data_IF_756141304141
#
_entry.id   IF_756141304141
#
_cell.length_a   1.000
_cell.length_b   1.000
_cell.length_c   1.000
_cell.angle_alpha   90.00
_cell.angle_beta   90.00
_cell.angle_gamma   90.00
#
_symmetry.space_group_name_H-M   'P 1'
#
loop_
_entity.id
_entity.type
_entity.pdbx_description
1 polymer ?
#
# COMPACT_ATOMS: atom_id res chain seq x y z
N UNK A 1 -0.23 -6.00 60.04
CA UNK A 1 1.39 -6.11 60.22
C UNK A 1 1.90 -4.67 59.54
N UNK A 2 2.49 -3.65 60.11
CA UNK A 2 2.69 -2.48 59.94
C UNK A 2 2.92 -2.09 58.45
N UNK A 3 2.32 -1.29 57.69
CA UNK A 3 3.01 -1.49 55.85
C UNK A 3 4.16 0.16 56.38
N UNK A 4 5.72 -0.36 56.08
CA UNK A 4 6.32 0.39 56.15
C UNK A 4 6.28 1.70 54.82
N UNK A 5 6.23 3.00 55.72
CA UNK A 5 6.15 3.66 54.79
C UNK A 5 7.33 4.50 53.70
N UNK A 6 8.39 3.89 54.50
CA UNK A 6 9.92 4.03 53.33
C UNK A 6 9.86 3.39 52.31
N UNK A 7 9.20 2.11 52.54
CA UNK A 7 8.93 1.03 51.33
C UNK A 7 7.71 1.56 50.04
N UNK A 8 6.59 2.07 50.60
CA UNK A 8 5.70 2.84 49.92
C UNK A 8 6.21 3.37 48.72
N UNK A 9 7.63 4.58 49.44
CA UNK A 9 7.80 5.77 48.81
C UNK A 9 9.03 5.48 47.37
N UNK A 10 9.44 4.53 48.12
CA UNK A 10 10.52 3.48 47.21
C UNK A 10 10.25 2.91 45.89
N UNK A 11 8.92 2.59 46.34
CA UNK A 11 8.01 1.88 44.48
C UNK A 11 7.05 3.17 44.48
N UNK A 12 6.80 3.91 44.71
CA UNK A 12 6.62 4.88 44.06
C UNK A 12 7.24 5.92 43.61
N UNK A 13 8.43 6.03 43.71
CA UNK A 13 9.73 6.81 43.12
C UNK A 13 10.03 6.11 41.65
N UNK A 14 10.01 4.23 42.10
CA UNK A 14 10.96 3.91 40.83
C UNK A 14 9.69 3.75 39.82
N UNK A 15 8.20 3.99 40.58
CA UNK A 15 6.80 3.71 39.18
C UNK A 15 6.99 5.24 39.00
N UNK A 16 7.00 6.13 39.42
CA UNK A 16 7.10 7.61 38.41
C UNK A 16 8.62 7.60 38.28
N UNK A 17 9.67 7.74 37.95
CA UNK A 17 10.87 7.32 37.29
C UNK A 17 10.40 6.64 35.76
N UNK A 18 9.89 5.43 36.35
CA UNK A 18 9.70 4.32 34.61
C UNK A 18 8.51 5.14 33.76
N UNK A 19 7.26 5.82 34.78
CA UNK A 19 6.43 6.60 33.66
C UNK A 19 6.71 7.92 32.97
N UNK A 20 7.89 8.57 33.90
CA UNK A 20 8.61 9.61 32.99
C UNK A 20 9.62 9.35 31.91
N UNK A 21 10.15 8.14 32.40
CA UNK A 21 10.77 7.62 31.00
C UNK A 21 10.17 7.67 29.55
N UNK A 22 9.08 6.38 30.11
CA UNK A 22 8.27 6.30 29.26
C UNK A 22 6.95 7.30 28.32
N UNK A 23 7.13 8.20 28.99
CA UNK A 23 6.38 9.20 28.76
C UNK A 23 7.52 10.09 27.80
N UNK A 24 8.54 10.36 28.49
CA UNK A 24 10.29 11.10 27.30
C UNK A 24 9.93 10.14 26.31
N UNK A 25 10.09 9.19 25.78
CA UNK A 25 10.11 8.34 24.72
C UNK A 25 8.88 8.52 23.82
N UNK A 26 7.84 8.66 24.75
CA UNK A 26 6.38 8.45 23.81
C UNK A 26 6.36 10.36 22.71
N UNK A 27 6.69 11.29 23.85
CA UNK A 27 6.57 12.59 23.29
C UNK A 27 7.83 12.47 22.16
N UNK A 28 9.06 11.92 22.20
CA UNK A 28 9.74 11.78 21.15
C UNK A 28 9.77 11.35 19.96
N UNK A 29 9.32 10.38 20.21
CA UNK A 29 8.47 9.81 18.54
C UNK A 29 7.19 10.30 18.24
N UNK A 30 6.22 10.66 18.82
CA UNK A 30 5.17 11.26 18.19
C UNK A 30 5.74 12.81 17.69
N UNK A 31 7.02 13.41 18.06
CA UNK A 31 7.30 14.54 17.47
C UNK A 31 7.81 14.50 15.94
N UNK A 32 8.79 12.83 16.59
CA UNK A 32 9.68 12.79 14.76
C UNK A 32 8.46 12.25 14.28
N UNK A 33 7.59 11.44 14.30
CA UNK A 33 6.51 11.55 13.36
C UNK A 33 5.87 12.27 12.83
N UNK A 34 5.41 13.69 13.26
CA UNK A 34 5.10 14.62 13.05
C UNK A 34 5.90 14.83 12.34
N UNK A 35 7.34 15.23 12.63
CA UNK A 35 8.46 15.90 11.72
C UNK A 35 8.03 14.90 10.28
N UNK A 36 8.10 13.95 9.96
CA UNK A 36 8.68 12.99 9.29
C UNK A 36 7.11 12.88 8.21
N UNK A 37 5.98 12.88 8.68
CA UNK A 37 4.71 13.28 8.15
C UNK A 37 4.96 14.30 6.95
N UNK A 38 5.25 15.69 7.88
CA UNK A 38 5.34 17.05 7.18
C UNK A 38 6.66 17.47 5.98
N UNK A 39 7.89 16.29 6.42
CA UNK A 39 8.49 16.48 5.46
C UNK A 39 8.33 16.36 3.76
N UNK A 40 9.28 17.18 3.14
CA UNK A 40 8.84 16.51 1.75
C UNK A 40 9.68 15.22 1.75
N UNK A 41 9.17 14.69 0.23
CA UNK A 41 9.60 13.56 0.07
C UNK A 41 10.11 13.15 -1.38
N UNK A 42 9.36 14.31 -2.49
CA UNK A 42 9.64 14.45 -3.69
C UNK A 42 11.20 15.46 -3.81
N UNK A 43 11.88 14.88 -4.83
CA UNK A 43 13.58 15.95 -5.06
C UNK A 43 13.48 16.35 -6.07
N UNK A 44 12.37 17.52 -5.37
CA UNK A 44 12.61 18.95 -6.53
C UNK A 44 13.69 19.52 -7.36
N UNK A 45 14.73 19.77 -6.34
CA UNK A 45 16.35 19.57 -6.86
C UNK A 45 17.02 19.11 -7.88
N UNK A 46 16.04 18.18 -8.62
CA UNK A 46 15.95 17.24 -9.83
C UNK A 46 15.98 18.46 -11.05
N UNK A 47 15.11 19.16 -10.95
CA UNK A 47 14.14 20.11 -11.87
C UNK A 47 14.86 21.19 -11.99
N UNK A 48 15.73 21.18 -13.19
CA UNK A 48 16.16 22.81 -13.81
C UNK A 48 14.88 23.89 -13.90
N UNK A 49 14.30 23.62 -14.50
CA UNK A 49 13.19 24.70 -15.26
C UNK A 49 11.82 23.82 -14.33
N UNK A 50 10.60 24.92 -14.55
CA UNK A 50 9.54 24.62 -14.53
C UNK A 50 8.42 23.48 -15.37
N UNK A 51 7.89 22.97 -14.71
CA UNK A 51 7.30 21.84 -15.91
C UNK A 51 6.04 21.96 -15.29
N UNK A 52 4.94 23.20 -16.44
CA UNK A 52 3.94 23.60 -16.25
C UNK A 52 2.89 22.72 -17.27
N UNK A 53 1.57 22.15 -16.43
CA UNK A 53 0.87 21.11 -16.90
C UNK A 53 -0.35 21.80 -18.00
N UNK A 54 -0.16 21.37 -18.95
CA UNK A 54 -1.04 21.56 -20.25
C UNK A 54 -2.28 21.76 -20.14
N UNK A 55 -2.29 19.67 -20.21
CA UNK A 55 -3.75 19.26 -20.65
C UNK A 55 -3.49 17.90 -19.42
N UNK A 56 -5.05 17.65 -18.79
CA UNK A 56 -4.96 16.27 -18.45
C UNK A 56 -6.23 15.51 -19.04
N UNK A 57 -6.27 14.37 -19.34
CA UNK A 57 -7.29 13.56 -20.08
C UNK A 57 -7.61 11.98 -19.10
N UNK A 58 -8.68 11.97 -18.81
CA UNK A 58 -9.12 10.85 -18.47
C UNK A 58 -9.88 10.10 -19.76
N UNK A 59 -9.04 8.90 -19.79
CA UNK A 59 -9.16 8.20 -21.56
C UNK A 59 -9.53 6.63 -21.04
N UNK A 60 -10.72 6.22 -21.47
CA UNK A 60 -10.80 4.61 -21.01
C UNK A 60 -11.40 4.08 -22.33
N UNK A 61 -10.59 2.78 -22.33
CA UNK A 61 -10.69 1.89 -23.28
C UNK A 61 -11.09 0.20 -22.41
N UNK A 62 -12.20 -0.05 -22.75
CA UNK A 62 -12.72 -1.15 -22.35
C UNK A 62 -13.24 -0.64 -20.88
N UNK A 63 -13.07 -1.60 -19.93
CA UNK A 63 -12.75 -1.72 -18.61
C UNK A 63 -11.44 -0.65 -17.51
N UNK A 64 -10.66 -0.57 -18.73
CA UNK A 64 -9.50 0.26 -18.39
C UNK A 64 -9.20 1.95 -17.81
N UNK A 65 -9.24 2.34 -17.62
CA UNK A 65 -9.23 3.81 -17.39
C UNK A 65 -7.60 4.07 -16.98
N UNK A 66 -7.35 5.25 -17.87
CA UNK A 66 -6.06 5.83 -18.20
C UNK A 66 -5.97 7.38 -17.73
N UNK A 67 -5.17 7.85 -17.17
CA UNK A 67 -5.14 9.25 -16.95
C UNK A 67 -3.83 9.64 -17.56
N UNK A 68 -3.93 10.39 -18.34
CA UNK A 68 -2.49 11.15 -19.39
C UNK A 68 -2.25 12.92 -18.96
N UNK A 69 -1.33 13.29 -18.79
CA UNK A 69 -0.99 14.67 -18.45
C UNK A 69 -0.31 14.67 -19.48
N UNK A 70 0.10 15.70 -20.27
CA UNK A 70 0.64 16.86 -21.16
C UNK A 70 1.35 17.87 -20.33
N UNK A 71 2.65 18.29 -20.77
CA UNK A 71 3.30 19.41 -20.04
C UNK A 71 3.16 20.74 -21.45
N UNK A 72 3.17 21.87 -20.69
CA UNK A 72 3.31 23.04 -22.44
C UNK A 72 4.54 22.94 -23.04
N UNK A 73 5.95 21.80 -22.92
CA UNK A 73 6.41 22.06 -23.60
C UNK A 73 6.60 20.30 -24.24
N UNK A 74 5.17 19.68 -23.97
CA UNK A 74 5.21 18.85 -25.03
C UNK A 74 5.44 17.36 -24.41
N UNK A 75 5.97 16.91 -23.27
CA UNK A 75 6.34 15.79 -22.27
C UNK A 75 5.01 15.31 -21.90
N UNK A 76 4.58 14.29 -22.08
CA UNK A 76 3.62 13.19 -21.91
C UNK A 76 4.03 12.10 -20.58
N UNK A 77 3.16 12.25 -19.56
CA UNK A 77 3.15 11.02 -18.66
C UNK A 77 1.84 10.10 -18.20
N UNK A 78 1.91 8.77 -17.89
CA UNK A 78 0.65 8.17 -18.20
C UNK A 78 0.69 7.04 -16.51
N UNK A 79 -0.82 6.63 -16.34
CA UNK A 79 -1.17 6.73 -15.23
C UNK A 79 -2.15 5.89 -15.33
N UNK A 80 -2.22 4.48 -14.91
CA UNK A 80 -3.77 3.60 -14.94
C UNK A 80 -4.70 4.35 -13.46
N UNK A 81 -5.36 3.91 -13.54
CA UNK A 81 -6.58 4.36 -12.21
C UNK A 81 -6.89 2.67 -11.72
N UNK A 82 -7.46 2.70 -10.04
CA UNK A 82 -8.02 1.84 -9.81
C UNK A 82 -9.82 1.82 -10.52
N UNK A 83 -9.66 0.94 -11.64
CA UNK A 83 -10.62 0.70 -12.91
C UNK A 83 -11.81 0.41 -12.15
N UNK A 84 -12.20 -0.31 -11.08
CA UNK A 84 -13.73 -0.02 -10.98
C UNK A 84 -14.15 1.05 -10.21
N UNK A 85 -13.20 1.52 -8.84
CA UNK A 85 -12.91 2.86 -8.32
C UNK A 85 -13.71 3.67 -9.16
N UNK A 86 -13.21 4.25 -10.08
CA UNK A 86 -12.87 5.13 -10.73
C UNK A 86 -13.83 5.11 -12.23
N UNK A 87 -14.62 4.02 -12.14
CA UNK A 87 -15.99 3.94 -13.01
C UNK A 87 -17.16 4.25 -12.21
N UNK A 88 -16.89 4.92 -11.03
CA UNK A 88 -17.95 5.53 -9.93
C UNK A 88 -17.43 6.76 -9.71
N UNK A 89 -15.98 6.95 -9.36
CA UNK A 89 -15.96 8.47 -9.16
C UNK A 89 -15.36 9.28 -9.85
N UNK A 90 -15.02 8.89 -11.54
CA UNK A 90 -14.62 9.38 -12.61
C UNK A 90 -15.00 11.33 -12.23
N UNK A 91 -16.61 11.81 -12.28
CA UNK A 91 -17.25 13.19 -12.19
C UNK A 91 -16.19 13.89 -11.20
N UNK A 92 -15.64 12.96 -9.93
CA UNK A 92 -15.01 13.93 -9.01
C UNK A 92 -13.57 14.36 -9.32
N UNK A 93 -13.05 13.00 -10.32
CA UNK A 93 -11.74 13.19 -11.13
C UNK A 93 -11.86 14.25 -12.13
N UNK A 94 -12.68 14.50 -12.91
CA UNK A 94 -13.12 15.41 -13.71
C UNK A 94 -13.56 17.01 -13.46
N UNK A 95 -14.36 16.83 -12.30
CA UNK A 95 -14.82 17.81 -11.59
C UNK A 95 -14.03 18.63 -10.44
N UNK A 96 -13.21 18.00 -9.65
CA UNK A 96 -12.68 18.65 -8.86
C UNK A 96 -11.20 18.52 -8.28
N UNK A 97 -10.78 17.32 -8.70
CA UNK A 97 -9.44 16.96 -9.43
C UNK A 97 -8.19 17.43 -10.74
N UNK A 98 -8.47 16.96 -11.64
CA UNK A 98 -7.92 17.20 -12.76
C UNK A 98 -8.08 18.90 -13.41
N UNK A 99 -8.84 19.73 -13.34
CA UNK A 99 -8.86 21.00 -13.65
C UNK A 99 -8.18 21.87 -12.88
N UNK A 100 -7.88 21.90 -11.34
CA UNK A 100 -6.90 22.63 -10.15
C UNK A 100 -5.71 22.23 -10.25
N UNK A 101 -5.21 21.48 -11.16
CA UNK A 101 -4.07 21.08 -11.57
C UNK A 101 -3.70 21.74 -13.06
N UNK A 102 -4.45 22.00 -13.93
CA UNK A 102 -3.76 22.62 -15.14
C UNK A 102 -3.64 24.05 -15.21
N UNK A 103 -2.60 24.26 -15.92
CA UNK A 103 -1.52 25.59 -15.82
C UNK A 103 -0.33 26.01 -14.50
N UNK A 104 -0.57 24.50 -12.98
CA UNK A 104 0.09 24.47 -12.21
C UNK A 104 1.25 23.84 -12.65
N UNK A 105 3.02 23.93 -11.74
CA UNK A 105 3.84 23.39 -12.06
C UNK A 105 3.74 22.18 -11.47
N UNK A 106 4.33 20.97 -12.35
CA UNK A 106 4.36 19.80 -12.30
C UNK A 106 5.34 19.15 -10.70
N UNK A 107 6.48 20.00 -10.47
CA UNK A 107 7.63 20.08 -9.22
C UNK A 107 7.17 19.95 -8.05
N UNK A 108 6.15 21.40 -8.21
CA UNK A 108 5.05 21.52 -6.64
C UNK A 108 4.12 20.10 -6.25
N UNK A 109 4.15 18.94 -6.66
CA UNK A 109 3.35 17.85 -6.91
C UNK A 109 3.04 17.63 -4.98
N UNK A 110 3.61 17.93 -4.24
CA UNK A 110 3.63 17.84 -3.14
C UNK A 110 2.71 18.41 -2.42
N UNK A 111 2.65 20.10 -2.22
CA UNK A 111 1.93 20.96 -2.58
C UNK A 111 0.52 20.99 -3.11
N UNK A 112 0.31 20.70 -4.27
CA UNK A 112 -0.73 20.88 -4.91
C UNK A 112 -1.51 19.57 -4.69
N UNK A 113 -1.01 18.07 -4.41
CA UNK A 113 -1.94 17.16 -3.44
C UNK A 113 -2.58 17.82 -1.96
N UNK A 114 -1.54 18.79 -1.04
CA UNK A 114 -2.55 19.13 0.00
C UNK A 114 -3.32 20.00 -0.63
N UNK A 115 -3.28 21.28 -1.32
CA UNK A 115 -4.20 22.66 -1.73
C UNK A 115 -5.44 21.97 -2.51
N UNK A 116 -5.16 21.13 -3.17
CA UNK A 116 -6.43 20.67 -3.90
C UNK A 116 -7.59 19.60 -3.08
N UNK A 117 -6.94 19.24 -2.02
CA UNK A 117 -7.74 18.42 -0.91
C UNK A 117 -8.40 19.42 -0.04
N UNK A 118 -7.88 20.80 0.66
CA UNK A 118 -8.57 21.70 0.55
C UNK A 118 -9.63 22.65 0.13
N UNK A 119 -9.30 22.95 -1.37
CA UNK A 119 -10.09 23.29 -2.62
C UNK A 119 -11.46 22.92 -2.14
N UNK A 120 -12.07 23.85 -2.35
CA UNK A 120 -13.87 23.63 -2.50
C UNK A 120 -14.75 22.85 -1.90
N UNK A 121 -13.74 22.60 -0.46
CA UNK A 121 -14.11 21.64 0.64
C UNK A 121 -13.97 20.06 0.08
N UNK A 122 -12.72 19.98 -0.57
CA UNK A 122 -12.44 18.46 -1.09
C UNK A 122 -12.79 17.37 0.11
N UNK A 123 -11.57 17.95 0.72
CA UNK A 123 -11.43 17.33 2.46
C UNK A 123 -13.09 16.77 2.79
N UNK A 124 -13.98 17.10 2.72
CA UNK A 124 -15.45 16.42 2.88
C UNK A 124 -15.94 15.03 1.91
N UNK A 125 -14.73 14.71 0.67
CA UNK A 125 -15.10 13.30 -0.46
C UNK A 125 -13.54 12.51 0.38
N UNK A 126 -13.25 13.17 1.33
CA UNK A 126 -11.73 11.92 1.87
C UNK A 126 -12.07 10.74 2.20
N UNK A 127 -11.51 9.91 1.80
CA UNK A 127 -11.51 8.58 1.96
C UNK A 127 -11.29 7.98 0.58
N UNK A 128 -11.20 6.79 0.28
CA UNK A 128 -11.64 6.16 -1.53
C UNK A 128 -11.47 6.75 -2.48
N UNK A 129 -12.73 7.75 -2.27
CA UNK A 129 -13.76 8.18 -3.32
C UNK A 129 -13.11 9.34 -3.90
N UNK A 130 -12.11 10.19 -2.97
CA UNK A 130 -11.29 11.19 -3.46
C UNK A 130 -9.71 11.13 -4.22
N UNK A 131 -9.49 10.23 -2.61
CA UNK A 131 -7.74 9.68 -2.88
C UNK A 131 -7.25 9.28 -4.26
N UNK A 132 -8.43 7.88 -4.55
CA UNK A 132 -8.56 7.09 -6.33
C UNK A 132 -8.30 8.47 -7.25
N UNK A 133 -9.34 9.24 -6.77
CA UNK A 133 -8.61 10.41 -8.18
C UNK A 133 -7.80 10.98 -7.92
N UNK A 134 -7.04 11.43 -7.08
CA UNK A 134 -5.65 11.95 -6.50
C UNK A 134 -4.39 11.15 -7.37
N UNK A 135 -4.56 9.91 -6.87
CA UNK A 135 -3.59 8.81 -6.65
C UNK A 135 -3.47 8.91 -8.24
N UNK A 136 -4.48 8.58 -8.91
CA UNK A 136 -3.83 8.16 -10.77
C UNK A 136 -3.63 9.53 -11.26
N UNK A 137 -4.02 10.83 -11.26
CA UNK A 137 -3.05 11.84 -11.60
C UNK A 137 -1.72 12.33 -11.12
N UNK A 138 -1.44 11.98 -9.62
CA UNK A 138 -0.43 11.97 -9.28
C UNK A 138 0.69 10.57 -10.34
N UNK A 139 0.02 9.77 -10.22
CA UNK A 139 1.24 8.46 -10.82
C UNK A 139 1.33 9.26 -12.49
N UNK A 140 0.59 9.66 -13.47
CA UNK A 140 0.91 10.42 -14.32
C UNK A 140 1.99 11.42 -14.65
N UNK A 141 1.67 12.01 -13.35
CA UNK A 141 2.48 13.58 -12.95
C UNK A 141 4.01 12.77 -12.62
N UNK A 142 4.14 11.82 -12.06
CA UNK A 142 5.48 11.31 -11.82
C UNK A 142 6.07 10.88 -12.90
N UNK A 143 5.51 9.97 -13.95
CA UNK A 143 5.66 9.44 -14.62
C UNK A 143 6.02 10.56 -15.86
N UNK A 144 5.17 11.82 -15.89
CA UNK A 144 6.25 12.75 -16.51
C UNK A 144 7.04 13.56 -16.21
N UNK A 145 7.12 13.92 -15.21
CA UNK A 145 8.53 14.11 -13.85
C UNK A 145 9.58 13.37 -14.44
N UNK A 146 9.38 11.98 -14.35
CA UNK A 146 10.49 10.79 -14.50
C UNK A 146 10.94 10.96 -15.92
N UNK A 147 10.07 11.27 -17.15
CA UNK A 147 10.17 11.32 -18.44
C UNK A 147 11.45 12.34 -18.82
N UNK A 148 10.61 13.49 -17.97
CA UNK A 148 11.62 15.16 -18.39
C UNK A 148 13.17 14.85 -18.00
N UNK A 149 13.30 14.30 -16.96
CA UNK A 149 14.94 14.14 -16.41
C UNK A 149 15.49 12.58 -17.11
N UNK A 150 15.04 12.27 -17.54
CA UNK A 150 15.35 10.88 -18.33
C UNK A 150 15.42 9.65 -16.72
N UNK A 151 14.84 9.47 -15.71
CA UNK A 151 15.16 8.67 -14.86
C UNK A 151 13.79 8.19 -14.45
N UNK A 152 14.13 6.56 -13.84
CA UNK A 152 13.11 5.74 -13.51
C UNK A 152 12.37 6.20 -11.99
N UNK A 153 11.19 6.23 -11.97
CA UNK A 153 10.15 6.86 -10.72
C UNK A 153 10.56 6.70 -9.61
N UNK A 154 11.24 5.26 -9.29
CA UNK A 154 11.88 5.40 -7.77
C UNK A 154 13.18 6.45 -7.46
N UNK A 155 13.29 6.80 -8.53
CA UNK A 155 14.71 8.01 -8.36
C UNK A 155 14.02 9.13 -7.88
N UNK A 156 12.70 9.77 -8.08
CA UNK A 156 11.97 10.71 -7.89
C UNK A 156 12.14 11.16 -6.21
N UNK A 157 12.28 10.22 -5.58
CA UNK A 157 12.10 10.06 -3.88
C UNK A 157 12.97 9.40 -3.06
N UNK A 158 14.01 8.90 -4.22
CA UNK A 158 15.12 8.10 -3.01
C UNK A 158 16.59 7.59 -3.88
N UNK A 159 17.44 7.09 -3.33
CA UNK A 159 18.26 6.17 -3.95
C UNK A 159 17.73 4.75 -4.52
N UNK A 160 17.68 4.13 -5.46
CA UNK A 160 17.27 3.19 -5.59
C UNK A 160 18.52 2.14 -4.94
N UNK A 161 17.78 1.23 -3.94
CA UNK A 161 18.73 -0.26 -3.48
C UNK A 161 18.20 -0.90 -4.05
N UNK A 162 17.27 -1.47 -4.74
CA UNK A 162 17.10 -3.22 -4.95
C UNK A 162 16.37 -2.76 -6.48
N UNK A 163 17.28 -3.54 -7.61
CA UNK A 163 16.39 -3.72 -8.51
C UNK A 163 15.48 -4.67 -8.65
N UNK A 164 15.59 -5.74 -7.95
CA UNK A 164 13.89 -7.29 -8.14
C UNK A 164 13.76 -6.89 -6.65
N UNK A 165 12.50 -6.89 -6.64
CA UNK A 165 11.29 -6.93 -5.82
C UNK A 165 11.02 -7.87 -5.38
N UNK A 166 11.22 -8.78 -4.27
CA UNK A 166 10.55 -9.74 -3.22
C UNK A 166 9.24 -10.00 -3.76
N UNK A 167 8.49 -10.46 -3.99
CA UNK A 167 6.89 -10.53 -3.92
C UNK A 167 5.67 -12.06 -3.40
N UNK A 168 5.00 -11.85 -3.07
CA UNK A 168 3.74 -12.53 -2.63
C UNK A 168 3.16 -13.15 -3.77
N UNK A 169 2.25 -13.80 -4.24
CA UNK A 169 1.18 -14.18 -4.67
C UNK A 169 0.48 -14.19 -3.97
N UNK A 170 -1.05 -13.37 -3.98
CA UNK A 170 -2.07 -13.16 -3.27
C UNK A 170 -3.39 -13.80 -4.27
N UNK A 171 -3.86 -14.93 -3.28
CA UNK A 171 -5.46 -15.47 -4.27
C UNK A 171 -6.50 -14.52 -3.67
N UNK A 172 -7.54 -14.26 -4.15
CA UNK A 172 -8.46 -13.36 -3.94
C UNK A 172 -9.94 -14.28 -3.59
N UNK A 173 -9.99 -15.49 -3.79
CA UNK A 173 -11.31 -16.64 -3.69
C UNK A 173 -11.42 -16.53 -2.16
N UNK A 174 -12.24 -16.89 -1.88
CA UNK A 174 -12.97 -16.98 -0.54
C UNK A 174 -13.68 -18.19 -0.88
N UNK A 175 -14.25 -18.59 -2.17
CA UNK A 175 -15.78 -19.10 -2.30
C UNK A 175 -14.80 -21.00 -2.63
N UNK A 176 -14.01 -21.21 -2.93
CA UNK A 176 -12.73 -22.37 -3.01
C UNK A 176 -12.74 -23.48 -1.73
N UNK A 177 -13.00 -24.58 -1.66
CA UNK A 177 -12.34 -25.69 -0.79
C UNK A 177 -11.31 -25.34 -0.47
N UNK A 178 -10.56 -25.61 1.06
CA UNK A 178 -9.17 -25.81 1.34
C UNK A 178 -8.40 -26.30 0.06
N UNK A 179 -8.73 -27.88 -0.26
CA UNK A 179 -8.10 -28.89 -1.44
C UNK A 179 -7.92 -27.38 -2.87
N UNK A 180 -9.25 -27.08 -3.07
CA UNK A 180 -9.11 -26.18 -4.15
C UNK A 180 -8.48 -25.23 -4.38
N UNK A 181 -8.41 -24.67 -3.53
CA UNK A 181 -7.31 -23.38 -2.78
C UNK A 181 -5.67 -23.42 -3.04
N UNK A 182 -5.17 -24.75 -2.19
CA UNK A 182 -4.54 -25.13 -2.57
C UNK A 182 -3.65 -25.65 -4.11
N UNK A 183 -4.72 -26.48 -4.40
CA UNK A 183 -4.68 -26.01 -6.00
C UNK A 183 -4.37 -25.57 -6.99
N UNK A 184 -5.34 -24.66 -6.45
CA UNK A 184 -4.72 -23.44 -7.42
C UNK A 184 -3.28 -22.41 -7.12
N UNK A 185 -3.53 -22.31 -5.41
CA UNK A 185 -2.03 -21.95 -5.29
C UNK A 185 -0.87 -22.76 -5.78
N UNK A 186 -1.12 -24.20 -6.03
CA UNK A 186 0.29 -25.27 -6.12
C UNK A 186 -0.01 -24.74 -7.90
N UNK A 187 -0.68 -24.67 -8.69
CA UNK A 187 -0.49 -24.18 -10.29
C UNK A 187 0.18 -22.43 -10.46
N UNK A 188 0.00 -21.72 -9.48
CA UNK A 188 0.37 -20.36 -9.73
C UNK A 188 1.97 -20.64 -9.34
N UNK A 189 2.19 -21.31 -8.21
CA UNK A 189 3.52 -21.82 -7.84
C UNK A 189 4.41 -22.41 -8.73
N UNK A 190 3.84 -23.27 -8.97
CA UNK A 190 4.45 -24.04 -10.24
C UNK A 190 4.48 -23.18 -11.30
N UNK A 191 4.20 -21.94 -12.01
CA UNK A 191 4.11 -21.64 -13.38
C UNK A 191 5.06 -20.14 -13.32
N UNK A 192 4.98 -19.82 -11.74
CA UNK A 192 5.98 -18.96 -11.36
C UNK A 192 7.16 -18.65 -10.43
N UNK A 193 7.69 -20.09 -9.98
CA UNK A 193 8.16 -20.07 -8.93
C UNK A 193 8.23 -19.63 -7.79
N UNK A 194 7.43 -18.82 -7.61
CA UNK A 194 7.20 -18.28 -6.12
C UNK A 194 7.12 -18.60 -4.80
N UNK A 195 7.76 -17.71 -3.96
CA UNK A 195 8.79 -18.18 -3.21
C UNK A 195 7.76 -17.47 -1.47
N UNK A 196 6.57 -16.69 -2.05
CA UNK A 196 5.82 -16.75 -1.22
C UNK A 196 4.72 -16.55 -1.57
N UNK A 197 2.83 -16.53 -0.65
CA UNK A 197 1.69 -16.87 -0.94
C UNK A 197 0.92 -16.21 -0.27
N UNK A 198 -0.02 -15.70 -0.23
CA UNK A 198 -1.10 -14.79 0.60
C UNK A 198 -2.55 -15.86 0.23
N UNK A 199 -3.06 -16.27 1.37
CA UNK A 199 -4.54 -17.06 1.10
C UNK A 199 -5.80 -15.69 1.53
N UNK A 200 -6.64 -16.01 1.59
CA UNK A 200 -7.98 -15.19 2.20
C UNK A 200 -8.51 -16.32 3.29
N UNK A 201 -9.10 -15.59 4.64
CA UNK A 201 -9.73 -15.90 5.32
C UNK A 201 -10.97 -15.57 5.70
N UNK A 202 -11.62 -15.82 6.76
CA UNK A 202 -13.16 -15.76 6.66
C UNK A 202 -14.43 -15.04 5.40
N UNK A 203 -14.92 -15.06 5.78
CA UNK A 203 -16.03 -14.14 4.55
C UNK A 203 -15.90 -12.67 4.39
N UNK A 204 -14.77 -12.11 4.86
CA UNK A 204 -14.59 -10.52 4.36
C UNK A 204 -16.27 -9.58 5.30
N UNK A 205 -15.36 -8.99 6.34
CA UNK A 205 -16.14 -8.31 7.36
C UNK A 205 -17.17 -8.99 8.34
N UNK A 206 -17.20 -10.28 8.28
CA UNK A 206 -17.77 -11.46 8.34
C UNK A 206 -17.48 -12.91 8.90
N UNK A 207 -17.67 -13.90 9.70
CA UNK A 207 -17.59 -14.83 9.55
C UNK A 207 -18.75 -15.79 10.03
N UNK A 208 -18.67 -17.07 9.64
CA UNK A 208 -19.47 -18.10 10.03
C UNK A 208 -18.85 -19.50 10.30
N UNK A 209 -19.75 -20.73 10.52
CA UNK A 209 -19.58 -22.10 10.59
C UNK A 209 -18.81 -22.42 9.61
N UNK A 210 -19.42 -22.37 8.61
CA UNK A 210 -18.49 -22.43 7.46
C UNK A 210 -17.12 -21.93 6.70
N UNK A 211 -17.47 -20.44 6.73
CA UNK A 211 -15.55 -20.18 6.53
C UNK A 211 -14.86 -20.06 7.97
N UNK A 212 -15.40 -20.19 9.39
CA UNK A 212 -14.79 -20.69 10.34
C UNK A 212 -13.81 -22.00 10.43
N UNK A 213 -14.46 -23.11 9.37
CA UNK A 213 -14.35 -24.26 9.25
C UNK A 213 -13.30 -24.60 8.37
N UNK A 214 -13.79 -23.98 7.11
CA UNK A 214 -12.39 -23.84 6.28
C UNK A 214 -11.10 -23.43 6.56
N UNK A 215 -11.18 -22.26 7.49
CA UNK A 215 -9.88 -21.42 7.88
C UNK A 215 -9.25 -22.64 8.24
N UNK A 216 -9.66 -23.31 9.82
CA UNK A 216 -9.00 -24.30 10.67
C UNK A 216 -8.81 -25.05 9.49
N UNK A 217 -9.09 -25.83 8.68
CA UNK A 217 -8.72 -26.31 7.20
C UNK A 217 -7.31 -26.13 6.31
N UNK A 218 -7.72 -24.84 6.17
CA UNK A 218 -6.79 -23.88 5.12
C UNK A 218 -5.07 -23.86 5.58
N UNK A 219 -5.24 -23.18 7.25
CA UNK A 219 -3.82 -23.31 7.44
C UNK A 219 -3.08 -23.77 7.55
N UNK A 220 -3.38 -25.68 8.20
CA UNK A 220 -2.68 -26.55 8.56
C UNK A 220 -1.59 -27.00 6.89
N UNK A 221 -3.07 -27.13 6.29
CA UNK A 221 -3.00 -27.91 4.98
C UNK A 221 -2.21 -26.83 4.13
N UNK A 222 -1.91 -25.62 4.24
CA UNK A 222 -1.55 -24.83 3.08
C UNK A 222 0.54 -24.73 3.54
N UNK A 223 0.76 -25.00 5.01
CA UNK A 223 1.86 -25.13 5.78
C UNK A 223 2.23 -26.76 4.87
N UNK A 224 1.62 -27.15 5.22
CA UNK A 224 1.83 -29.26 4.67
C UNK A 224 2.16 -29.43 3.48
N UNK A 225 1.24 -28.32 2.73
CA UNK A 225 1.81 -28.68 1.03
C UNK A 225 2.67 -28.08 0.58
N UNK A 226 3.12 -26.61 1.20
CA UNK A 226 4.60 -25.92 0.95
C UNK A 226 5.60 -25.99 1.10
N UNK A 227 5.67 -26.72 2.37
CA UNK A 227 6.67 -26.83 3.32
C UNK A 227 7.27 -25.66 4.34
N UNK A 228 8.14 -25.65 5.11
CA UNK A 228 8.70 -24.73 5.56
C UNK A 228 9.42 -23.45 5.08
N UNK A 229 10.01 -23.81 3.39
CA UNK A 229 10.75 -22.67 3.08
C UNK A 229 9.75 -21.92 2.12
N UNK A 230 8.44 -22.03 2.22
CA UNK A 230 7.24 -20.98 1.59
C UNK A 230 7.13 -20.23 2.72
N UNK A 231 7.54 -18.51 2.37
CA UNK A 231 6.81 -17.74 3.07
C UNK A 231 4.78 -17.88 2.91
N UNK A 232 4.35 -17.93 4.37
CA UNK A 232 2.34 -17.54 3.89
C UNK A 232 2.31 -16.74 4.79
N UNK A 233 1.24 -15.96 4.11
CA UNK A 233 0.31 -14.88 4.57
C UNK A 233 -1.00 -15.34 4.69
N UNK A 234 -1.50 -14.62 5.92
CA UNK A 234 -2.99 -14.23 5.21
C UNK A 234 -4.06 -13.56 5.95
N UNK A 235 -5.16 -12.99 5.06
CA UNK A 235 -5.87 -12.17 5.44
C UNK A 235 -7.27 -12.44 5.65
N UNK A 236 -7.56 -11.73 6.87
CA UNK A 236 -9.02 -11.46 7.16
C UNK A 236 -9.67 -10.60 6.79
N UNK A 237 -9.28 -9.42 6.16
CA UNK A 237 -10.40 -8.47 5.54
C UNK A 237 -11.36 -8.36 6.63
N UNK A 238 -10.98 -8.05 7.50
CA UNK A 238 -12.19 -7.67 9.01
C UNK A 238 -12.96 -8.52 9.23
N UNK A 239 -12.57 -9.97 8.85
CA UNK A 239 -13.61 -10.83 9.24
C UNK A 239 -14.37 -11.51 10.61
N UNK A 240 -13.50 -10.76 11.62
CA UNK A 240 -13.47 -11.87 12.97
C UNK A 240 -13.96 -11.06 14.21
N UNK A 241 -14.21 -11.04 15.44
CA UNK A 241 -14.17 -10.11 16.47
C UNK A 241 -12.87 -10.67 17.08
N UNK A 242 -12.33 -10.13 18.00
CA UNK A 242 -11.36 -10.38 19.14
C UNK A 242 -10.87 -11.78 19.45
N UNK A 243 -12.46 -12.50 20.15
CA UNK A 243 -11.65 -13.77 20.69
C UNK A 243 -11.44 -15.04 19.31
N UNK A 244 -12.27 -14.59 18.21
CA UNK A 244 -11.60 -15.29 16.75
C UNK A 244 -10.66 -15.17 16.16
N UNK A 245 -10.42 -13.98 16.30
CA UNK A 245 -8.70 -13.69 15.65
C UNK A 245 -7.72 -14.17 16.62
N UNK A 246 -7.77 -14.17 17.83
CA UNK A 246 -6.78 -14.33 18.54
C UNK A 246 -6.37 -15.67 18.05
N UNK A 247 -7.85 -16.93 18.11
CA UNK A 247 -7.84 -18.17 17.91
C UNK A 247 -7.17 -18.50 16.80
N UNK A 248 -7.48 -17.79 15.73
CA UNK A 248 -6.76 -18.12 14.52
C UNK A 248 -5.36 -18.11 14.33
N UNK A 249 -5.15 -16.50 14.83
CA UNK A 249 -4.11 -16.21 15.06
C UNK A 249 -3.39 -17.06 15.58
N UNK A 250 -3.20 -17.78 16.95
CA UNK A 250 -2.56 -18.87 17.53
C UNK A 250 -2.13 -20.10 16.64
N UNK A 251 -3.18 -20.43 16.02
CA UNK A 251 -2.89 -21.14 14.78
C UNK A 251 -2.12 -21.12 13.36
N UNK A 252 -1.87 -20.12 13.09
CA UNK A 252 -1.11 -18.83 12.37
C UNK A 252 0.15 -19.29 13.14
N UNK A 253 0.53 -18.85 14.06
CA UNK A 253 1.66 -19.19 15.47
C UNK A 253 2.30 -20.40 15.28
N UNK A 254 1.67 -21.70 15.28
CA UNK A 254 1.57 -22.69 15.33
C UNK A 254 2.22 -23.34 13.85
N UNK A 255 1.42 -23.01 12.91
CA UNK A 255 2.24 -23.09 11.36
C UNK A 255 2.65 -22.20 10.72
N UNK A 256 3.58 -21.20 11.64
CA UNK A 256 4.75 -20.58 11.33
C UNK A 256 4.03 -19.87 9.95
N UNK A 257 3.15 -19.00 10.32
CA UNK A 257 2.51 -17.94 9.49
C UNK A 257 3.76 -16.46 9.30
N UNK A 258 3.72 -15.84 8.47
CA UNK A 258 4.44 -14.45 8.49
C UNK A 258 3.90 -13.36 9.36
N UNK A 259 2.59 -13.17 8.30
CA UNK A 259 1.99 -11.73 9.33
C UNK A 259 -0.03 -12.12 9.14
N UNK A 260 -0.57 -11.34 9.83
CA UNK A 260 -2.24 -11.71 10.15
C UNK A 260 -2.46 -10.52 9.43
N UNK A 261 -2.97 -10.33 8.17
CA UNK A 261 -3.28 -8.94 7.90
C UNK A 261 -4.97 -8.52 8.06
N UNK A 262 -5.61 -7.34 8.79
CA UNK A 262 -7.22 -7.41 9.01
C UNK A 262 -7.70 -8.26 9.75
N UNK A 263 -6.70 -8.09 10.77
CA UNK A 263 -7.82 -9.88 11.55
C UNK A 263 -9.26 -9.42 12.45
N UNK A 264 -9.25 -8.11 12.18
CA UNK A 264 -11.44 -7.45 13.01
C UNK A 264 -11.21 -6.40 11.90
N UNK A 265 -12.00 -5.38 11.76
CA UNK A 265 -12.76 -4.73 11.18
C UNK A 265 -11.62 -3.44 10.98
N UNK A 266 -11.25 -2.80 10.42
CA UNK A 266 -9.78 -2.11 9.67
C UNK A 266 -10.14 -0.95 10.61
N UNK A 267 -11.11 -0.17 10.80
CA UNK A 267 -11.26 0.88 11.90
C UNK A 267 -10.87 0.35 13.10
N UNK A 268 -10.97 -0.67 13.82
CA UNK A 268 -11.05 -1.61 15.61
C UNK A 268 -10.05 -1.22 15.77
N UNK A 269 -8.99 -0.36 15.84
CA UNK A 269 -7.79 0.15 16.35
C UNK A 269 -7.60 -0.44 17.57
N UNK A 270 -8.77 -0.11 18.45
CA UNK A 270 -7.65 -0.78 19.75
C UNK A 270 -8.62 -2.33 20.36
N UNK A 271 -9.09 -3.16 19.13
CA UNK A 271 -9.27 -4.46 18.99
C UNK A 271 -7.83 -5.15 18.48
N UNK A 272 -7.89 -4.27 17.21
CA UNK A 272 -6.86 -4.78 16.60
C UNK A 272 -5.52 -4.65 17.49
N UNK A 273 -5.02 -3.70 17.85
CA UNK A 273 -4.10 -3.21 19.14
C UNK A 273 -3.88 -4.62 20.55
N UNK A 274 -5.20 -5.26 20.57
CA UNK A 274 -5.31 -6.00 22.03
C UNK A 274 -5.03 -7.42 21.34
N UNK A 275 -5.25 -7.81 19.81
CA UNK A 275 -4.50 -8.98 19.23
C UNK A 275 -3.02 -8.48 18.99
N UNK A 276 -2.75 -7.94 18.82
CA UNK A 276 -1.26 -7.23 18.32
C UNK A 276 -0.60 -7.89 19.62
N UNK A 277 -1.39 -7.24 21.19
CA UNK A 277 -0.67 -7.53 22.23
C UNK A 277 -0.56 -8.98 22.61
N UNK A 278 -1.25 -9.47 22.18
CA UNK A 278 -1.73 -11.02 22.43
C UNK A 278 -1.26 -12.01 21.81
N UNK A 279 -0.85 -11.78 20.52
CA UNK A 279 -0.60 -12.76 19.73
C UNK A 279 1.17 -12.43 19.66
N UNK A 280 1.90 -13.35 18.78
CA UNK A 280 3.67 -13.12 18.63
C UNK A 280 3.38 -13.12 16.90
N UNK A 281 2.67 -13.37 16.11
CA UNK A 281 2.85 -13.51 14.68
C UNK A 281 2.03 -11.70 14.42
N UNK A 282 3.03 -11.10 13.66
CA UNK A 282 2.98 -9.99 13.08
C UNK A 282 1.92 -9.44 12.16
N UNK A 283 0.94 -8.39 13.07
CA UNK A 283 -0.32 -7.65 12.65
C UNK A 283 -0.12 -6.83 11.25
N UNK A 284 -0.98 -7.03 10.06
CA UNK A 284 -0.62 -6.12 9.42
C UNK A 284 -1.93 -5.11 9.13
N UNK A 285 -2.08 -4.01 8.39
CA UNK A 285 -3.28 -3.01 8.39
C UNK A 285 -3.15 -1.47 7.62
N UNK A 286 -3.84 -1.46 6.99
CA UNK A 286 -3.52 0.17 6.44
C UNK A 286 -4.50 0.00 4.93
N UNK A 287 -4.95 -0.82 4.70
CA UNK A 287 -5.32 -0.39 2.95
C UNK A 287 -6.38 0.15 3.06
N UNK A 288 -7.31 0.19 3.69
CA UNK A 288 -8.85 0.91 3.74
C UNK A 288 -8.19 2.61 4.43
N UNK A 289 -6.87 3.27 4.93
CA UNK A 289 -6.94 4.22 5.52
C UNK A 289 -7.12 5.41 4.70
N UNK A 290 -7.46 6.40 4.70
CA UNK A 290 -7.24 7.38 3.95
C UNK A 290 -6.62 9.13 4.74
N UNK A 291 -5.94 8.46 5.97
CA UNK A 291 -5.39 9.57 6.46
C UNK A 291 -3.64 9.66 7.32
N UNK A 292 -2.62 10.60 6.73
CA UNK A 292 -1.82 10.75 7.56
C UNK A 292 -1.92 10.69 8.69
N UNK A 293 -3.01 10.96 9.12
CA UNK A 293 -3.20 10.96 10.60
C UNK A 293 -2.85 9.67 11.64
N UNK A 294 -4.49 9.01 10.78
CA UNK A 294 -4.20 7.98 10.90
C UNK A 294 -3.48 6.81 10.82
N UNK A 295 -2.34 6.69 10.21
CA UNK A 295 -1.33 5.97 10.00
C UNK A 295 -0.25 6.21 11.36
N UNK A 296 -0.27 7.49 11.39
CA UNK A 296 0.78 7.96 12.73
C UNK A 296 0.13 7.51 13.85
N UNK A 297 -1.04 7.76 14.40
CA UNK A 297 -1.97 6.96 15.36
C UNK A 297 -1.39 5.60 15.09
N UNK A 298 -1.77 4.81 14.40
CA UNK A 298 -1.50 3.75 14.05
C UNK A 298 -0.06 3.43 14.68
N UNK A 299 0.90 3.88 14.18
CA UNK A 299 2.22 3.53 14.01
C UNK A 299 2.71 3.81 15.56
N UNK A 300 2.51 4.97 16.04
CA UNK A 300 2.59 5.68 17.85
C UNK A 300 1.75 5.18 18.39
N UNK A 301 0.66 4.56 18.87
CA UNK A 301 0.06 3.45 19.29
C UNK A 301 0.14 2.26 19.54
N UNK A 302 1.76 1.77 18.52
CA UNK A 302 1.72 0.08 17.84
C UNK A 302 0.88 -0.76 17.92
N UNK A 303 -0.25 -0.19 16.76
CA UNK A 303 -1.81 -1.05 16.63
C UNK A 303 -0.74 -2.23 15.82
N UNK A 304 -0.49 -2.20 15.03
CA UNK A 304 0.07 -3.15 13.79
C UNK A 304 1.69 -2.80 13.63
N UNK A 305 2.51 -4.19 13.21
CA UNK A 305 3.99 -4.12 13.04
C UNK A 305 3.89 -3.65 11.32
N UNK A 306 3.02 -4.46 10.22
CA UNK A 306 3.48 -3.84 9.20
C UNK A 306 2.40 -3.00 8.78
N UNK A 307 2.94 -1.83 8.16
CA UNK A 307 1.82 -1.04 7.66
C UNK A 307 1.83 -1.08 6.28
N UNK A 308 0.47 -1.00 5.82
CA UNK A 308 0.09 -1.36 4.66
C UNK A 308 -0.79 0.05 3.84
N UNK A 309 -0.25 1.09 3.64
CA UNK A 309 -0.73 1.87 2.62
C UNK A 309 -1.21 1.56 1.04
N UNK A 310 -2.58 1.36 0.73
CA UNK A 310 -2.77 1.12 -0.69
C UNK A 310 -2.29 2.63 -1.36
N UNK A 311 -1.27 2.11 -2.59
CA UNK A 311 -1.30 3.42 -3.71
C UNK A 311 -2.22 4.02 -4.35
N UNK A 312 -3.09 3.06 -4.19
CA UNK A 312 -4.09 4.03 -5.16
C UNK A 312 -5.25 4.80 -4.15
N UNK A 313 -5.58 3.69 -3.00
CA UNK A 313 -7.01 4.30 -2.22
C UNK A 313 -6.43 4.92 -1.31
N UNK A 314 -5.14 5.39 -0.93
CA UNK A 314 -4.35 6.38 0.05
C UNK A 314 -3.93 8.00 -0.53
N UNK A 315 -4.44 7.72 -2.18
CA UNK A 315 -4.26 9.24 -2.78
C UNK A 315 -2.37 9.21 -3.25
N UNK A 316 -1.85 8.23 -3.85
CA UNK A 316 -0.28 7.80 -4.15
C UNK A 316 0.79 7.82 -3.55
N UNK A 317 2.13 7.71 -3.97
CA UNK A 317 3.12 7.00 -3.71
C UNK A 317 4.04 8.32 -3.16
N UNK A 318 3.83 9.62 -3.13
CA UNK A 318 4.41 10.67 -2.34
C UNK A 318 3.75 10.30 -0.71
N UNK A 319 2.37 10.45 -0.68
CA UNK A 319 1.65 10.15 0.78
C UNK A 319 2.16 8.76 1.19
N UNK A 320 2.56 7.84 0.48
CA UNK A 320 2.92 6.32 1.11
C UNK A 320 4.04 6.53 1.51
N UNK A 321 5.30 6.61 0.73
CA UNK A 321 6.38 6.99 1.30
C UNK A 321 7.20 7.84 2.81
N UNK A 322 5.56 8.83 2.98
CA UNK A 322 5.47 9.46 4.25
C UNK A 322 5.13 8.32 5.47
N UNK A 323 4.20 7.87 5.13
CA UNK A 323 3.50 6.58 5.79
C UNK A 323 5.14 5.76 6.07
N UNK A 324 5.79 5.40 4.78
CA UNK A 324 6.79 4.61 5.39
C UNK A 324 8.07 5.10 5.84
N UNK A 325 8.40 6.32 5.75
CA UNK A 325 9.38 7.08 7.21
C UNK A 325 8.96 6.83 8.55
N UNK A 326 7.58 7.15 8.67
CA UNK A 326 7.23 7.06 9.96
C UNK A 326 7.01 5.70 10.53
N UNK A 327 7.09 4.36 9.56
CA UNK A 327 7.00 3.39 9.96
C UNK A 327 8.53 3.36 10.50
N UNK A 328 9.38 3.78 9.38
CA UNK A 328 10.89 3.08 9.66
C UNK A 328 11.44 3.81 10.80
N UNK A 329 11.07 4.95 10.97
CA UNK A 329 11.13 5.56 13.05
C UNK A 329 10.79 4.88 14.26
N UNK A 330 9.60 4.06 13.91
CA UNK A 330 9.00 3.13 14.66
C UNK A 330 9.90 1.87 14.37
N UNK A 331 10.46 0.95 13.31
CA UNK A 331 11.28 0.12 13.54
C UNK A 331 9.66 -0.79 13.18
N UNK A 332 9.19 -0.47 12.51
CA UNK A 332 7.80 -0.89 11.45
C UNK A 332 8.50 -1.05 9.70
N UNK A 333 7.54 -2.72 9.72
CA UNK A 333 7.90 -2.49 8.02
C UNK A 333 6.72 -1.79 7.25
N UNK A 334 6.77 -1.40 6.02
CA UNK A 334 5.55 -0.95 5.20
C UNK A 334 5.62 -1.57 4.12
N UNK A 335 5.25 -2.66 3.85
CA UNK A 335 3.81 -3.17 2.30
C UNK A 335 3.11 -3.38 1.84
N UNK A 336 3.26 -2.38 1.36
CA UNK A 336 1.85 -1.63 0.51
C UNK A 336 1.10 -2.56 -0.32
N UNK A 337 -0.47 -2.38 0.25
CA UNK A 337 -0.97 -3.41 -0.71
C UNK A 337 -1.58 -2.09 -1.87
N UNK A 338 -2.31 -3.28 -3.01
CA UNK A 338 -2.30 -3.17 -4.21
C UNK A 338 -3.67 -3.46 -4.80
N UNK A 339 -4.47 -2.47 -4.70
CA UNK A 339 -5.93 -2.08 -5.58
C UNK A 339 -6.14 -2.68 -6.79
N UNK A 340 -6.70 -3.55 -7.11
CA UNK A 340 -7.08 -3.80 -8.64
C UNK A 340 -6.15 -4.08 -9.38
N UNK A 341 -5.74 -4.30 -11.09
CA UNK A 341 -4.97 -4.43 -11.94
C UNK A 341 -4.02 -3.17 -12.34
N UNK A 342 -4.19 -3.34 -13.47
CA UNK A 342 -3.31 -2.18 -14.73
C UNK A 342 -1.93 -2.36 -14.27
N UNK A 343 -1.65 -1.10 -14.09
CA UNK A 343 -0.10 -0.69 -13.66
C UNK A 343 -0.15 -0.90 -12.41
N UNK A 344 -0.91 -1.10 -11.19
CA UNK A 344 -0.66 -1.21 -9.91
C UNK A 344 0.61 -1.72 -9.02
N UNK A 345 0.71 -2.86 -9.66
CA UNK A 345 2.12 -3.44 -9.37
C UNK A 345 3.56 -3.48 -9.82
N UNK A 346 3.57 -1.91 -10.79
CA UNK A 346 4.83 -1.70 -10.91
C UNK A 346 5.00 -0.54 -9.98
N UNK A 347 3.99 0.33 -9.82
CA UNK A 347 3.95 1.18 -8.99
C UNK A 347 4.70 1.07 -7.09
N UNK A 348 3.98 -0.48 -6.79
CA UNK A 348 4.92 -1.49 -5.93
C UNK A 348 6.10 -0.82 -5.81
N UNK A 349 6.54 -1.92 -7.01
CA UNK A 349 7.62 -2.11 -7.54
C UNK A 349 8.90 -0.53 -7.18
N UNK A 350 8.22 0.75 -7.98
CA UNK A 350 9.13 1.56 -8.24
C UNK A 350 9.16 2.23 -6.43
N UNK A 351 8.15 1.97 -5.80
CA UNK A 351 7.66 2.27 -4.53
C UNK A 351 8.92 1.39 -3.76
N UNK A 352 9.51 -0.05 -3.38
CA UNK A 352 9.82 -0.68 -3.09
C UNK A 352 11.46 -0.84 -3.39
N UNK A 353 11.46 -0.36 -4.50
CA UNK A 353 12.82 -0.33 -4.78
C UNK A 353 13.93 1.11 -4.22
N UNK A 354 13.28 2.15 -3.68
CA UNK A 354 14.00 3.28 -2.99
C UNK A 354 13.24 3.17 -1.34
N UNK A 355 12.66 2.44 -1.03
CA UNK A 355 11.83 2.30 0.78
C UNK A 355 12.69 1.64 1.06
N UNK A 356 13.43 1.95 1.95
CA UNK A 356 14.06 0.69 2.92
C UNK A 356 13.65 0.13 3.82
N UNK A 357 12.50 0.28 4.82
CA UNK A 357 11.73 -0.56 5.57
C UNK A 357 10.79 -1.57 4.79
N UNK A 358 10.55 -1.59 3.26
CA UNK A 358 10.01 -2.76 2.64
C UNK A 358 9.69 -3.91 3.71
N UNK A 359 8.87 -4.96 3.83
CA UNK A 359 8.93 -6.11 4.47
C UNK A 359 9.58 -7.14 2.87
N UNK A 360 9.66 -8.36 3.71
CA UNK A 360 10.26 -9.29 2.83
C UNK A 360 9.75 -9.45 1.68
N UNK A 361 8.48 -9.61 1.29
CA UNK A 361 7.60 -9.39 -0.05
C UNK A 361 6.79 -8.60 0.08
N UNK A 362 6.64 -8.29 -1.19
CA UNK A 362 5.39 -7.17 -1.29
C UNK A 362 4.50 -7.60 -2.64
N UNK A 363 3.14 -6.94 -2.51
CA UNK A 363 2.04 -7.66 -2.79
C UNK A 363 2.15 -7.85 -4.59
N UNK A 364 1.45 -8.84 -4.88
CA UNK A 364 1.46 -9.26 -6.56
C UNK A 364 0.84 -10.20 -6.96
N UNK A 365 -0.54 -9.74 -7.64
CA UNK A 365 -1.97 -10.40 -8.00
C UNK A 365 -1.74 -11.34 -8.74
N UNK A 366 -0.71 -10.91 -9.93
CA UNK A 366 -0.49 -11.63 -11.24
C UNK A 366 -0.48 -10.66 -12.08
N UNK A 367 -0.88 -10.82 -13.71
CA UNK A 367 -0.87 -9.89 -15.13
C UNK A 367 -2.36 -9.65 -15.19
N UNK A 368 -3.20 -10.56 -15.08
CA UNK A 368 -4.59 -10.91 -15.21
C UNK A 368 -5.07 -9.32 -15.59
N UNK A 369 -5.72 -9.41 -16.68
CA UNK A 369 -6.79 -7.88 -16.39
C UNK A 369 -5.80 -6.41 -16.92
N UNK A 370 -4.46 -6.79 -16.85
CA UNK A 370 -3.18 -5.68 -17.04
C UNK A 370 -3.60 -4.67 -18.62
N UNK A 371 -2.75 -3.92 -18.88
CA UNK A 371 -2.83 -2.73 -19.86
C UNK A 371 -1.97 -3.47 -20.57
N UNK A 372 -2.39 -3.31 -22.03
CA UNK A 372 -1.19 -4.28 -22.68
C UNK A 372 0.18 -2.83 -23.18
N UNK A 373 1.71 -3.52 -21.92
CA UNK A 373 2.24 -2.83 -21.82
C UNK A 373 3.42 -3.66 -21.89
N UNK A 374 4.40 -2.85 -22.15
CA UNK A 374 5.91 -3.67 -22.23
C UNK A 374 7.21 -2.47 -21.93
N UNK A 375 8.30 -2.93 -21.56
CA UNK A 375 9.62 -2.44 -21.19
C UNK A 375 10.62 -3.06 -21.78
N UNK A 376 11.44 -1.92 -22.02
CA UNK A 376 13.04 -2.93 -22.73
C UNK A 376 13.67 -3.43 -21.94
N UNK A 377 13.34 -3.30 -20.32
CA UNK A 377 14.07 -3.31 -19.45
C UNK A 377 13.63 -4.43 -17.92
N UNK A 378 12.13 -4.94 -18.69
CA UNK A 378 11.96 -5.79 -17.45
C UNK A 378 11.01 -6.72 -18.40
N UNK A 379 10.70 -7.78 -17.58
CA UNK A 379 9.65 -9.15 -18.10
C UNK A 379 8.61 -8.07 -18.04
N UNK A 380 7.83 -7.23 -16.59
CA UNK A 380 6.95 -6.99 -15.85
C UNK A 380 5.97 -8.08 -15.59
N UNK A 381 6.91 -9.20 -15.67
CA UNK A 381 6.85 -10.48 -15.29
C UNK A 381 7.22 -10.89 -14.02
N UNK A 382 6.68 -11.94 -12.32
CA UNK A 382 6.98 -12.09 -11.57
C UNK A 382 7.96 -13.35 -12.37
N UNK A 383 9.54 -13.37 -11.86
CA UNK A 383 10.19 -14.92 -12.09
C UNK A 383 10.65 -15.32 -10.99
N UNK A 384 10.54 -17.02 -10.51
CA UNK A 384 11.33 -17.24 -9.24
C UNK A 384 10.73 -16.32 -8.20
N UNK A 385 9.77 -15.56 -7.98
CA UNK A 385 8.99 -15.02 -6.92
C UNK A 385 9.70 -13.07 -6.88
N UNK A 386 10.51 -13.00 -8.12
CA UNK A 386 11.47 -11.99 -8.28
C UNK A 386 10.77 -11.37 -9.50
N UNK A 387 9.86 -9.75 -8.85
CA UNK A 387 9.91 -9.02 -9.52
C UNK A 387 10.85 -7.67 -10.34
N UNK A 388 11.15 -7.46 -11.92
CA UNK A 388 12.53 -7.06 -12.22
C UNK A 388 11.56 -5.00 -12.17
N UNK A 389 12.17 -4.59 -11.27
CA UNK A 389 12.04 -2.75 -11.39
C UNK A 389 12.55 -2.72 -12.69
N UNK A 390 11.37 -1.43 -13.51
CA UNK A 390 11.57 -1.13 -15.18
C UNK A 390 12.55 0.21 -14.41
N UNK A 391 13.75 0.08 -15.51
CA UNK A 391 15.04 1.14 -15.31
C UNK A 391 14.53 2.64 -16.25
N UNK A 392 13.75 2.33 -17.24
CA UNK A 392 13.36 3.51 -18.05
C UNK A 392 13.30 4.36 -17.63
N UNK A 393 12.50 5.85 -18.15
CA UNK A 393 12.24 7.30 -17.63
C UNK A 393 10.71 6.70 -17.55
N UNK A 394 10.72 7.07 -15.99
CA UNK A 394 9.29 7.37 -15.88
C UNK A 394 9.28 5.72 -15.20
N UNK A 395 7.67 5.83 -15.67
CA UNK A 395 7.16 4.05 -15.68
C UNK A 395 8.57 3.14 -15.56
N UNK A 396 8.90 3.58 -16.93
CA UNK A 396 9.89 2.87 -17.57
C UNK A 396 8.76 1.47 -18.55
N UNK A 397 8.02 1.98 -18.81
CA UNK A 397 7.22 1.28 -19.88
C UNK A 397 6.65 1.97 -20.96
N UNK A 398 6.25 1.65 -22.02
CA UNK A 398 5.18 1.90 -23.03
C UNK A 398 3.94 1.23 -23.44
N UNK A 399 2.64 1.63 -23.27
CA UNK A 399 1.47 1.52 -23.30
C UNK A 399 1.13 1.31 -24.69
N UNK A 400 0.59 -0.22 -24.97
CA UNK A 400 0.53 0.14 -26.30
C UNK A 400 -0.07 0.87 -27.12
N UNK A 401 0.60 1.89 -28.33
CA UNK A 401 -0.26 3.31 -28.86
C UNK A 401 -1.75 2.52 -29.79
N UNK A 402 -1.75 1.96 -29.94
CA UNK A 402 -3.10 1.51 -30.86
C UNK A 402 -3.83 1.37 -29.92
N UNK A 403 -3.54 0.70 -28.63
CA UNK A 403 -4.80 0.53 -26.89
C UNK A 403 -5.09 2.31 -27.03
N UNK A 404 -3.97 3.25 -26.93
CA UNK A 404 -4.47 4.29 -26.33
C UNK A 404 -5.28 5.38 -27.56
N UNK A 405 -5.07 4.92 -28.98
CA UNK A 405 -5.51 5.74 -29.82
C UNK A 405 -7.09 4.88 -30.02
N UNK A 406 -7.39 3.98 -29.47
CA UNK A 406 -8.72 3.27 -29.20
C UNK A 406 -9.50 4.17 -28.18
N UNK A 407 -8.90 4.25 -27.11
CA UNK A 407 -9.46 5.27 -26.06
C UNK A 407 -10.48 6.19 -26.53
N UNK A 408 -11.57 6.48 -25.15
CA UNK A 408 -12.41 7.43 -25.62
C UNK A 408 -12.00 8.18 -24.51
N UNK A 409 -12.08 10.05 -24.67
CA UNK A 409 -11.72 10.40 -23.64
C UNK A 409 -13.56 11.04 -23.16
N UNK A 410 -13.06 10.63 -21.64
CA UNK A 410 -14.12 10.64 -20.90
C UNK A 410 -14.59 12.03 -20.43
N UNK A 411 -15.70 12.58 -20.33
CA UNK A 411 -16.33 13.60 -20.25
C UNK A 411 -17.27 13.86 -18.77
N UNK A 412 -17.36 14.70 -18.38
CA UNK A 412 -18.30 14.95 -17.40
C UNK A 412 -19.65 15.15 -17.53
#
# INVERSE_FOLDING_TARGET
>A
MPYNRREFLKTSAAAGITNLAVSAKVTDLGAKLAQAMNAPVLKTELFKSSIKIASIELLKNGKNFIVRVRSTDGAEGIGSAQDSVMATTYPIFLKRVAPFFIGKDARELESLIHEVYLRDSNYKWQGLAFWVCVSSLEVAILDLLGKVINKPLGELFGTIIRREIPVYRASGNRGNTPEQEIAFLQKIVGETGAKAIKFRLGARMEYNDASTKRDHAMIPLTRKTFGDKMAIYADGNGSYNVPMAIKIGRMMEEYKLEFFEEPVPFDYYDETKQIADTLKIRIALGEQEGSLRSFRRIIENDVAQVIQPDLLYFGGLTRSIKVARMAALAGKDCTPHMSGGGLGYLYIAHFASCVPNCGAHQEYKGEEDTLPVSSETSSLKSVNGLLKVPTGAGLGVTIDPEFIKKAQVVTA
#
